data_IF_175369164933
#
_entry.id   IF_175369164933
#
_cell.length_a   1.000
_cell.length_b   1.000
_cell.length_c   1.000
_cell.angle_alpha   90.00
_cell.angle_beta   90.00
_cell.angle_gamma   90.00
#
_symmetry.space_group_name_H-M   'P 1'
#
loop_
_entity.id
_entity.type
_entity.pdbx_description
1 polymer ?
#
# COMPACT_ATOMS: atom_id res chain seq x y z
N UNK A 1 17.33 15.40 19.82
CA UNK A 1 17.76 13.62 20.46
C UNK A 1 17.22 12.44 19.69
N UNK A 2 17.05 12.08 18.51
CA UNK A 2 16.12 11.34 17.97
C UNK A 2 17.14 9.91 18.18
N UNK A 3 16.87 8.72 19.14
CA UNK A 3 17.85 7.67 19.68
C UNK A 3 16.70 6.75 18.85
N UNK A 4 16.68 6.34 17.58
CA UNK A 4 16.24 5.28 16.96
C UNK A 4 17.59 4.44 16.73
N UNK A 5 17.64 3.68 17.73
CA UNK A 5 18.38 2.35 17.69
C UNK A 5 17.69 1.09 16.50
N UNK A 6 19.13 1.03 15.95
CA UNK A 6 18.63 0.18 15.11
C UNK A 6 18.97 -1.35 16.16
N UNK A 7 17.87 -2.48 15.87
CA UNK A 7 17.64 -3.66 16.41
C UNK A 7 17.65 -4.60 15.45
N UNK A 8 17.95 -6.20 15.88
CA UNK A 8 17.77 -7.21 15.18
C UNK A 8 16.43 -7.50 15.36
N UNK A 9 15.70 -8.03 14.50
CA UNK A 9 14.70 -7.90 14.11
C UNK A 9 14.31 -8.90 12.52
N UNK A 10 13.29 -9.81 13.24
CA UNK A 10 12.81 -10.60 11.44
C UNK A 10 12.24 -9.67 10.41
N UNK A 11 12.64 -10.24 9.31
CA UNK A 11 11.85 -9.24 7.96
C UNK A 11 10.78 -9.56 7.89
N UNK A 12 9.62 -9.00 7.70
CA UNK A 12 8.67 -9.08 7.50
C UNK A 12 8.11 -9.79 5.87
N UNK A 13 9.23 -9.59 5.18
CA UNK A 13 8.53 -10.14 4.15
C UNK A 13 9.41 -11.28 3.53
N UNK A 14 10.96 -11.57 4.16
CA UNK A 14 11.46 -12.69 3.73
C UNK A 14 11.69 -13.74 5.52
N UNK A 15 11.11 -13.18 6.08
CA UNK A 15 11.50 -14.06 7.53
C UNK A 15 12.88 -14.02 8.05
N UNK A 16 14.41 -13.20 7.17
CA UNK A 16 15.27 -13.16 7.27
C UNK A 16 15.51 -12.07 8.75
N UNK A 17 16.60 -12.63 9.37
CA UNK A 17 17.21 -11.68 10.33
C UNK A 17 17.68 -10.09 9.69
N UNK A 18 17.25 -8.91 9.94
CA UNK A 18 17.73 -7.86 9.53
C UNK A 18 18.40 -7.01 11.10
N UNK A 19 18.93 -6.01 10.84
CA UNK A 19 19.45 -4.97 11.81
C UNK A 19 18.30 -3.90 10.90
N UNK A 20 17.04 -3.37 11.83
CA UNK A 20 16.01 -2.32 11.47
C UNK A 20 15.67 -1.21 12.25
N UNK A 21 15.36 -0.04 12.47
CA UNK A 21 15.18 0.72 13.29
C UNK A 21 13.20 0.43 13.66
N UNK A 22 13.05 -0.30 12.45
CA UNK A 22 11.51 -0.32 12.92
C UNK A 22 10.80 -2.08 12.58
N UNK A 23 10.13 -2.21 13.21
CA UNK A 23 9.88 -3.86 11.98
C UNK A 23 9.20 -3.38 10.56
N UNK A 24 9.70 -4.36 9.66
CA UNK A 24 9.17 -3.98 8.34
C UNK A 24 10.44 -4.80 7.32
N UNK A 25 10.30 -4.93 5.95
CA UNK A 25 10.93 -5.09 5.52
C UNK A 25 12.49 -4.67 4.90
N UNK A 26 13.43 -5.84 4.93
CA UNK A 26 14.90 -5.74 5.32
C UNK A 26 15.47 -4.62 3.86
N UNK A 27 16.41 -4.58 3.74
CA UNK A 27 16.93 -3.59 2.61
C UNK A 27 17.08 -4.53 1.93
N UNK A 28 17.39 -5.44 1.29
CA UNK A 28 17.43 -6.59 0.42
C UNK A 28 16.24 -6.65 -0.30
N UNK A 29 14.85 -6.73 0.65
CA UNK A 29 13.71 -6.67 0.13
C UNK A 29 13.13 -5.26 -0.64
N UNK A 30 13.21 -4.20 -0.02
CA UNK A 30 13.31 -2.76 -0.16
C UNK A 30 14.10 -2.79 -1.74
N UNK A 31 15.57 -2.98 -2.11
CA UNK A 31 15.76 -2.90 -3.28
C UNK A 31 15.41 -3.83 -4.60
N UNK A 32 14.91 -4.98 -4.19
CA UNK A 32 14.52 -6.09 -5.07
C UNK A 32 12.72 -5.15 -5.76
N UNK A 33 12.28 -4.78 -4.77
CA UNK A 33 10.94 -4.52 -4.75
C UNK A 33 10.72 -3.60 -5.84
N UNK A 34 11.96 -1.82 -5.32
CA UNK A 34 12.11 -0.98 -6.42
C UNK A 34 13.15 -1.30 -7.87
N UNK A 35 13.82 -2.73 -7.66
CA UNK A 35 14.28 -3.11 -9.68
C UNK A 35 13.22 -3.75 -10.02
N UNK A 36 12.02 -4.48 -9.26
CA UNK A 36 10.85 -4.88 -9.79
C UNK A 36 9.97 -4.08 -10.07
N UNK A 37 9.25 -3.23 -9.39
CA UNK A 37 8.37 -2.29 -9.44
C UNK A 37 8.76 -0.82 -9.39
N UNK A 38 9.63 -0.19 -10.26
CA UNK A 38 10.18 0.78 -10.92
C UNK A 38 9.10 1.74 -11.04
N UNK A 39 8.59 3.09 -10.35
CA UNK A 39 7.90 4.10 -10.75
C UNK A 39 7.42 4.50 -11.64
N UNK A 40 6.86 3.64 -13.08
CA UNK A 40 7.10 4.12 -14.45
C UNK A 40 5.65 4.73 -14.18
N UNK A 41 5.74 5.90 -14.98
CA UNK A 41 4.43 6.41 -15.25
C UNK A 41 3.72 5.54 -16.59
N UNK A 42 2.62 4.68 -16.32
CA UNK A 42 2.06 4.35 -17.15
C UNK A 42 0.85 5.27 -17.42
N UNK A 43 1.05 5.41 -18.89
CA UNK A 43 -0.67 5.54 -19.50
C UNK A 43 -1.25 4.84 -19.34
N UNK A 44 -2.14 5.19 -18.41
CA UNK A 44 -3.54 4.44 -17.71
C UNK A 44 -4.75 5.25 -18.82
N UNK A 45 -5.23 4.55 -19.30
CA UNK A 45 -6.76 4.97 -20.47
C UNK A 45 -7.51 5.44 -19.70
N UNK A 46 -8.32 6.30 -19.74
CA UNK A 46 -8.87 7.41 -18.85
C UNK A 46 -10.00 6.31 -19.39
N UNK A 47 -10.74 5.59 -18.76
CA UNK A 47 -12.07 5.18 -18.65
C UNK A 47 -13.10 6.00 -18.49
N UNK A 48 -14.15 5.70 -19.44
CA UNK A 48 -15.26 7.06 -19.47
C UNK A 48 -15.71 6.50 -17.61
N UNK A 49 -16.15 7.28 -16.98
CA UNK A 49 -16.71 7.00 -15.48
C UNK A 49 -17.70 6.91 -15.70
N UNK A 50 -18.45 5.43 -15.94
CA UNK A 50 -19.79 5.09 -15.68
C UNK A 50 -20.56 4.82 -14.02
N UNK A 51 -21.16 6.24 -13.95
CA UNK A 51 -21.73 6.17 -12.66
C UNK A 51 -22.76 4.79 -12.35
N UNK A 52 -22.19 4.00 -11.45
CA UNK A 52 -22.59 2.86 -11.24
C UNK A 52 -23.85 3.50 -10.28
N UNK A 53 -25.20 3.31 -11.13
CA UNK A 53 -26.57 3.98 -9.77
C UNK A 53 -27.03 2.43 -8.98
N UNK A 54 -26.06 1.76 -8.11
CA UNK A 54 -26.61 0.87 -7.34
C UNK A 54 -27.14 1.44 -5.81
N UNK A 55 -28.25 2.76 -6.02
CA UNK A 55 -28.95 3.44 -5.04
C UNK A 55 -30.02 2.60 -5.08
N UNK A 56 -30.51 1.71 -4.30
CA UNK A 56 -31.61 1.38 -3.70
C UNK A 56 -32.60 2.54 -3.62
N UNK A 57 -33.31 2.77 -3.64
CA UNK A 57 -34.10 4.13 -3.28
C UNK A 57 -34.61 3.89 -1.63
N UNK A 58 -34.16 5.06 -0.94
CA UNK A 58 -34.19 5.25 0.79
C UNK A 58 -35.49 5.18 0.58
N UNK A 59 -36.01 4.41 1.72
CA UNK A 59 -37.92 4.22 1.77
C UNK A 59 -38.09 5.40 2.53
N UNK A 60 -37.59 6.62 2.95
CA UNK A 60 -37.48 7.62 3.40
C UNK A 60 -37.84 9.06 3.12
N UNK A 61 -37.64 8.97 1.72
CA UNK A 61 -38.28 9.62 0.44
C UNK A 61 -39.72 9.56 -0.09
N UNK A 62 -40.38 8.97 0.74
CA UNK A 62 -41.80 8.90 0.52
C UNK A 62 -42.67 10.14 1.28
N UNK A 63 -43.15 11.23 0.53
CA UNK A 63 -43.83 12.03 0.69
C UNK A 63 -45.60 11.83 0.82
N UNK A 64 -45.95 11.13 1.64
CA UNK A 64 -47.13 11.17 2.43
C UNK A 64 -47.05 11.09 4.14
#
# INVERSE_FOLDING_TARGET
MNSFEFRDTACLRCGRPARLRFAGPCPDCVAELHAKFPGVARDVPAAPYEPKMNATPNAVATKD
#
